data_IF_103818881716
#
_entry.id   IF_103818881716
#
_cell.length_a   1.000
_cell.length_b   1.000
_cell.length_c   1.000
_cell.angle_alpha   90.00
_cell.angle_beta   90.00
_cell.angle_gamma   90.00
#
_symmetry.space_group_name_H-M   'P 1'
#
loop_
_entity.id
_entity.type
_entity.pdbx_description
1 polymer ?
#
# COMPACT_ATOMS: atom_id res chain seq x y z
N UNK A 1 20.96 23.47 -24.21
CA UNK A 1 20.97 22.17 -24.73
C UNK A 1 20.00 21.67 -24.74
N UNK A 2 19.87 21.35 -25.75
CA UNK A 2 18.26 20.76 -26.03
C UNK A 2 18.19 19.56 -25.32
N UNK A 3 16.51 18.90 -24.98
CA UNK A 3 16.15 17.57 -24.37
C UNK A 3 17.16 16.47 -25.82
N UNK A 4 17.62 15.60 -25.83
CA UNK A 4 18.38 14.87 -26.64
C UNK A 4 17.17 13.63 -27.01
N UNK A 5 16.04 13.59 -26.31
CA UNK A 5 15.46 12.64 -27.03
C UNK A 5 13.96 13.53 -27.47
N UNK A 6 13.62 13.13 -29.20
CA UNK A 6 12.68 13.43 -29.78
C UNK A 6 11.05 13.30 -28.91
N UNK A 7 10.38 14.64 -29.14
CA UNK A 7 8.76 14.50 -28.11
C UNK A 7 8.39 12.83 -28.68
N UNK A 8 7.92 12.38 -27.66
CA UNK A 8 7.34 10.99 -28.28
C UNK A 8 6.48 11.21 -29.50
N UNK A 9 6.50 10.39 -30.74
CA UNK A 9 5.10 10.87 -31.80
C UNK A 9 3.71 10.59 -31.28
N UNK A 10 3.95 10.19 -30.50
CA UNK A 10 2.39 9.45 -29.53
C UNK A 10 2.20 10.97 -28.86
N UNK A 11 2.13 11.94 -28.21
CA UNK A 11 2.34 12.68 -27.33
C UNK A 11 1.66 14.38 -28.16
N UNK A 12 1.29 14.11 -29.71
CA UNK A 12 0.99 15.06 -30.57
C UNK A 12 -0.44 14.26 -31.07
N UNK A 13 -0.83 13.49 -31.15
CA UNK A 13 -2.01 12.59 -31.31
C UNK A 13 -3.65 12.24 -30.90
N UNK A 14 -4.15 13.02 -30.83
CA UNK A 14 -5.99 13.61 -30.78
C UNK A 14 -6.09 13.95 -29.59
N UNK A 15 -6.68 15.29 -29.32
CA UNK A 15 -7.28 15.42 -28.37
C UNK A 15 -8.97 15.10 -29.00
N UNK A 16 -8.80 14.31 -28.57
CA UNK A 16 -10.36 13.25 -28.77
C UNK A 16 -11.86 14.11 -28.39
N UNK A 17 -12.38 14.27 -28.54
CA UNK A 17 -13.14 15.32 -28.35
C UNK A 17 -13.84 14.61 -26.68
N UNK A 18 -14.02 15.46 -26.03
CA UNK A 18 -14.38 14.91 -24.80
C UNK A 18 -15.70 13.92 -24.55
N UNK A 19 -15.42 12.88 -23.75
CA UNK A 19 -16.61 11.95 -24.04
C UNK A 19 -17.97 12.56 -23.62
N UNK A 20 -18.71 12.14 -24.05
CA UNK A 20 -20.21 12.49 -23.52
C UNK A 20 -20.55 12.21 -21.79
N UNK A 21 -21.08 13.31 -21.57
CA UNK A 21 -21.28 13.46 -20.26
C UNK A 21 -21.88 12.32 -19.79
N UNK A 22 -20.76 11.23 -19.07
CA UNK A 22 -21.68 10.02 -18.26
C UNK A 22 -21.71 10.67 -16.86
N UNK A 23 -22.86 10.02 -16.33
CA UNK A 23 -22.99 10.08 -14.86
C UNK A 23 -22.16 10.52 -14.27
N UNK A 24 -21.94 11.38 -12.85
CA UNK A 24 -21.01 11.52 -12.07
C UNK A 24 -20.48 10.48 -11.53
N UNK A 25 -21.15 9.95 -11.48
CA UNK A 25 -20.63 8.26 -11.09
C UNK A 25 -20.14 7.63 -11.60
N UNK A 26 -20.64 7.35 -13.13
CA UNK A 26 -19.85 6.77 -14.01
C UNK A 26 -17.98 7.31 -13.87
N UNK A 27 -18.08 9.06 -14.15
CA UNK A 27 -16.32 9.40 -14.38
C UNK A 27 -16.36 8.45 -13.23
N UNK A 28 -16.39 8.66 -11.39
CA UNK A 28 -16.00 8.42 -10.53
C UNK A 28 -15.38 6.73 -10.45
N UNK A 29 -16.62 5.90 -11.45
CA UNK A 29 -16.06 4.55 -11.31
C UNK A 29 -14.72 4.01 -11.61
N UNK A 30 -14.13 5.53 -13.30
CA UNK A 30 -13.26 5.08 -14.10
C UNK A 30 -12.34 5.49 -13.68
N UNK A 31 -12.19 7.12 -12.99
CA UNK A 31 -11.60 7.20 -12.13
C UNK A 31 -10.98 6.60 -10.77
N UNK A 32 -11.44 5.85 -10.09
CA UNK A 32 -11.81 4.68 -9.02
C UNK A 32 -10.60 3.62 -9.32
N UNK A 33 -9.25 3.72 -9.18
CA UNK A 33 -8.59 2.32 -9.22
C UNK A 33 -7.20 2.34 -8.56
N UNK A 34 -6.53 3.29 -8.96
CA UNK A 34 -5.45 3.52 -8.01
C UNK A 34 -5.51 3.91 -6.12
N UNK A 35 -6.10 4.17 -6.22
CA UNK A 35 -6.43 4.59 -4.56
C UNK A 35 -7.00 3.27 -3.91
N UNK A 36 -7.53 2.36 -4.66
CA UNK A 36 -8.27 1.31 -4.26
C UNK A 36 -6.08 0.41 -4.07
N UNK A 37 -5.91 0.12 -5.29
CA UNK A 37 -4.36 -0.43 -5.34
C UNK A 37 -3.89 -0.18 -4.38
N UNK A 38 -3.33 1.19 -4.22
CA UNK A 38 -2.72 1.69 -2.93
C UNK A 38 -3.23 1.21 -1.93
N UNK A 39 -4.33 1.15 -1.09
CA UNK A 39 -4.97 0.51 -0.18
C UNK A 39 -4.10 -0.54 0.03
N UNK A 40 -4.45 -1.59 -1.28
CA UNK A 40 -4.81 -3.03 -0.98
C UNK A 40 -3.14 -3.22 -1.25
N UNK A 41 -2.27 -2.42 -1.67
CA UNK A 41 -0.59 -2.64 -1.41
C UNK A 41 -0.08 -2.31 0.05
N UNK A 42 -1.09 -1.63 0.71
CA UNK A 42 -0.65 -0.67 1.81
C UNK A 42 -0.95 -1.64 3.17
N UNK A 43 -1.98 -2.41 2.97
CA UNK A 43 -3.23 -3.19 3.64
C UNK A 43 -2.93 -4.44 3.51
N UNK A 44 -1.15 -4.59 4.04
CA UNK A 44 -0.53 -6.27 4.12
C UNK A 44 -0.19 -6.68 5.21
N UNK A 45 0.86 -6.96 5.50
CA UNK A 45 1.37 -7.64 6.61
C UNK A 45 1.70 -6.31 7.49
N UNK A 46 1.65 -5.14 7.24
CA UNK A 46 1.92 -3.83 7.82
C UNK A 46 0.44 -3.98 8.71
N UNK A 47 -0.72 -3.95 8.51
CA UNK A 47 -2.02 -3.56 8.84
C UNK A 47 -1.98 -5.27 9.95
N UNK A 48 -2.13 -6.26 9.19
CA UNK A 48 -1.98 -7.68 9.80
C UNK A 48 -0.94 -7.74 10.85
N UNK A 49 -0.08 -7.52 10.46
CA UNK A 49 1.01 -8.41 11.44
C UNK A 49 1.45 -7.44 12.63
N UNK A 50 1.57 -5.96 12.23
CA UNK A 50 2.10 -4.97 13.06
C UNK A 50 0.82 -3.99 13.83
N UNK A 51 -0.20 -4.31 13.19
CA UNK A 51 -1.56 -3.32 14.32
C UNK A 51 -1.99 -4.71 15.44
N UNK A 52 -2.12 -5.82 14.24
CA UNK A 52 -2.54 -7.04 14.87
C UNK A 52 -1.65 -7.07 16.45
N UNK A 53 -0.45 -7.20 16.40
CA UNK A 53 0.73 -7.10 17.34
C UNK A 53 0.76 -6.13 18.55
N UNK A 54 0.17 -4.65 18.00
CA UNK A 54 0.19 -3.76 18.36
C UNK A 54 -1.13 -3.98 19.92
N UNK A 55 -1.86 -4.21 19.08
CA UNK A 55 -3.35 -4.60 19.96
C UNK A 55 -3.12 -5.96 21.01
N UNK A 56 -2.52 -6.84 20.42
CA UNK A 56 -2.62 -7.69 21.41
C UNK A 56 -1.50 -7.49 22.73
N UNK A 57 -0.50 -6.52 22.20
CA UNK A 57 0.83 -6.31 23.35
C UNK A 57 0.48 -4.64 24.11
N UNK A 58 -0.16 -3.91 23.47
CA UNK A 58 -0.23 -2.56 24.31
C UNK A 58 -1.80 -2.03 23.80
N UNK A 59 -3.18 -3.10 23.76
CA UNK A 59 -4.30 -2.60 23.29
C UNK A 59 -4.46 -1.29 22.49
N UNK A 60 -5.38 -0.70 22.77
CA UNK A 60 -5.49 1.05 21.91
C UNK A 60 -4.53 1.72 21.79
N UNK A 61 -3.56 1.49 23.18
CA UNK A 61 -3.05 3.04 23.63
C UNK A 61 -1.83 3.24 22.12
N UNK A 62 -1.30 2.23 21.36
CA UNK A 62 -0.59 3.01 19.67
C UNK A 62 -1.75 3.28 18.94
N UNK A 63 -2.81 3.40 19.08
CA UNK A 63 -3.91 3.78 18.31
C UNK A 63 -3.27 5.31 17.44
N UNK A 64 -3.04 6.14 18.36
CA UNK A 64 -3.12 7.85 18.74
C UNK A 64 -1.93 8.07 17.54
N UNK A 65 -0.81 6.87 17.43
CA UNK A 65 0.57 6.92 16.89
C UNK A 65 0.07 6.67 15.13
N UNK A 66 -0.58 5.17 15.33
CA UNK A 66 -1.15 5.07 13.79
C UNK A 66 -1.82 6.28 13.07
N UNK A 67 -2.87 6.57 13.65
CA UNK A 67 -3.30 7.98 13.32
C UNK A 67 -2.10 9.25 12.85
N UNK A 68 -1.48 9.25 13.98
CA UNK A 68 -0.26 10.33 13.84
C UNK A 68 0.40 9.97 12.37
N UNK A 69 1.38 8.82 12.02
CA UNK A 69 1.89 8.31 11.17
C UNK A 69 1.27 8.74 9.99
N UNK A 70 0.02 8.27 9.62
CA UNK A 70 -1.04 8.53 8.60
C UNK A 70 -1.18 10.26 7.98
N UNK A 71 -1.04 10.63 9.09
CA UNK A 71 -1.20 12.46 9.05
C UNK A 71 0.08 13.13 8.93
N UNK A 72 0.81 12.82 9.21
CA UNK A 72 2.09 13.05 9.03
C UNK A 72 2.52 12.51 7.31
N UNK A 73 2.39 11.21 6.95
CA UNK A 73 2.73 10.93 5.31
C UNK A 73 1.81 11.23 4.55
N UNK A 74 0.61 11.71 4.88
CA UNK A 74 -0.39 12.55 4.08
C UNK A 74 -0.14 12.80 2.72
N UNK A 75 0.76 14.59 3.09
CA UNK A 75 1.38 15.31 2.30
C UNK A 75 2.11 14.76 1.15
N UNK A 76 3.60 13.48 1.53
CA UNK A 76 4.37 13.06 0.81
C UNK A 76 3.56 12.08 -0.08
N UNK A 77 2.66 11.31 0.73
CA UNK A 77 1.15 10.13 -0.54
C UNK A 77 0.91 10.88 -1.20
N UNK A 78 0.11 12.45 -1.33
CA UNK A 78 -1.07 12.59 -2.25
C UNK A 78 -0.10 13.26 -3.37
N UNK A 79 1.29 13.69 -3.44
CA UNK A 79 1.86 13.84 -4.64
C UNK A 79 2.03 12.98 -6.08
N UNK A 80 1.80 12.10 -5.29
CA UNK A 80 2.14 10.93 -6.67
C UNK A 80 1.04 10.86 -7.73
N UNK A 81 -0.24 11.14 -7.14
CA UNK A 81 -1.49 11.09 -8.13
C UNK A 81 -2.09 12.10 -8.29
N UNK A 82 -1.19 13.11 -7.43
CA UNK A 82 -1.29 14.60 -7.96
C UNK A 82 -0.88 15.01 -9.37
N UNK A 83 1.05 15.02 -9.40
CA UNK A 83 1.56 14.89 -10.05
C UNK A 83 1.13 13.75 -11.13
N UNK A 84 1.14 12.96 -11.85
CA UNK A 84 0.92 11.93 -12.27
C UNK A 84 -0.91 12.73 -13.14
N UNK A 85 -1.55 12.90 -12.51
CA UNK A 85 -2.56 13.92 -13.36
C UNK A 85 -2.27 15.08 -14.02
N UNK A 86 -1.59 15.93 -12.90
CA UNK A 86 -0.99 17.76 -13.80
C UNK A 86 -0.05 17.80 -14.75
N UNK A 87 0.64 16.41 -14.72
CA UNK A 87 1.81 16.82 -15.47
C UNK A 87 1.57 15.07 -16.45
N UNK A 88 0.93 14.14 -16.81
CA UNK A 88 0.80 13.10 -17.72
C UNK A 88 1.87 11.96 -17.48
N UNK A 89 2.90 12.57 -16.58
CA UNK A 89 4.19 11.40 -16.34
C UNK A 89 4.23 11.03 -14.61
N UNK A 90 5.19 9.89 -14.62
CA UNK A 90 5.60 9.52 -13.16
C UNK A 90 6.18 10.25 -12.31
N UNK A 91 6.00 10.14 -11.06
CA UNK A 91 7.58 10.86 -9.96
C UNK A 91 8.72 10.26 -10.12
N UNK A 92 8.70 9.28 -11.30
CA UNK A 92 9.89 8.28 -11.20
C UNK A 92 10.35 9.01 -12.94
N UNK A 93 9.62 10.17 -14.07
CA UNK A 93 10.48 10.93 -14.45
C UNK A 93 10.73 11.99 -13.97
N UNK A 94 10.13 12.73 -13.16
CA UNK A 94 10.51 14.13 -12.23
C UNK A 94 12.39 13.67 -11.67
N UNK A 95 12.09 12.88 -10.74
CA UNK A 95 13.38 12.18 -10.59
C UNK A 95 14.34 12.43 -11.69
N UNK A 96 13.83 11.84 -12.80
CA UNK A 96 15.03 11.78 -13.87
C UNK A 96 15.37 13.52 -14.30
N UNK A 97 14.36 14.18 -14.30
CA UNK A 97 14.52 15.55 -15.13
C UNK A 97 15.39 16.26 -13.53
N UNK A 98 14.94 15.63 -12.03
CA UNK A 98 15.80 16.63 -11.11
C UNK A 98 17.13 16.37 -11.45
N UNK A 99 17.68 15.15 -12.33
CA UNK A 99 19.03 15.03 -11.95
C UNK A 99 20.19 13.65 -12.34
N UNK A 100 20.60 13.29 -12.18
CA UNK A 100 21.57 11.70 -11.57
C UNK A 100 21.50 11.42 -10.17
N UNK A 101 21.44 12.68 -9.35
CA UNK A 101 21.65 12.60 -7.94
C UNK A 101 20.21 12.26 -7.41
N UNK A 102 19.25 12.93 -7.89
CA UNK A 102 17.29 12.49 -7.33
C UNK A 102 16.95 11.09 -7.79
N UNK A 103 17.55 10.95 -9.19
CA UNK A 103 17.28 9.82 -9.34
C UNK A 103 18.02 8.21 -8.57
N UNK A 104 19.35 8.84 -8.17
CA UNK A 104 20.53 7.83 -7.94
C UNK A 104 20.10 7.54 -6.52
N UNK A 105 19.37 8.56 -5.98
CA UNK A 105 19.22 8.24 -4.20
C UNK A 105 17.94 7.38 -4.38
N UNK A 106 16.70 7.64 -5.03
CA UNK A 106 15.43 6.74 -5.59
C UNK A 106 16.04 5.84 -5.21
N UNK A 107 16.67 5.28 -6.31
CA UNK A 107 17.55 3.47 -6.66
C UNK A 107 17.93 3.09 -5.44
N UNK A 108 18.77 4.32 -4.85
CA UNK A 108 19.38 3.30 -3.61
C UNK A 108 18.96 2.72 -2.63
N UNK A 109 17.57 3.60 -2.08
CA UNK A 109 16.50 4.00 -1.04
C UNK A 109 15.78 2.84 -1.31
N UNK A 110 15.51 2.92 -2.59
CA UNK A 110 14.81 1.66 -3.23
C UNK A 110 15.38 0.15 -3.59
N UNK A 111 16.72 -0.28 -3.89
CA UNK A 111 17.10 -1.23 -3.66
C UNK A 111 17.69 -1.77 -2.39
N UNK A 112 17.91 -0.79 -1.27
CA UNK A 112 18.30 -1.07 0.11
C UNK A 112 17.12 -1.19 1.26
N UNK A 113 15.71 -1.06 0.57
CA UNK A 113 14.58 -1.27 1.11
C UNK A 113 13.51 -2.89 0.51
N UNK A 114 13.96 -2.65 -0.70
CA UNK A 114 13.34 -3.61 -1.52
C UNK A 114 13.60 -5.06 -0.71
N UNK A 115 14.68 -5.52 -0.66
CA UNK A 115 14.92 -6.93 -0.13
C UNK A 115 14.77 -7.17 1.33
N UNK A 116 14.61 -6.02 1.70
CA UNK A 116 14.32 -6.26 3.87
C UNK A 116 12.52 -6.02 3.66
N UNK A 117 12.34 -5.08 2.78
CA UNK A 117 10.86 -5.73 3.10
C UNK A 117 10.17 -6.90 2.33
N UNK A 118 10.44 -7.18 1.13
CA UNK A 118 10.24 -8.62 0.07
C UNK A 118 10.95 -9.54 1.56
N UNK A 119 11.67 -9.63 2.27
CA UNK A 119 11.89 -11.03 2.86
C UNK A 119 11.16 -10.66 4.40
N UNK A 120 10.86 -9.54 4.41
CA UNK A 120 9.49 -9.82 6.21
C UNK A 120 8.16 -10.07 5.17
N UNK A 121 7.70 -9.59 4.47
CA UNK A 121 6.48 -9.86 3.77
C UNK A 121 6.54 -11.26 3.34
N UNK A 122 7.56 -11.74 2.59
CA UNK A 122 7.35 -13.26 1.83
C UNK A 122 7.22 -14.27 3.21
N UNK A 123 8.13 -14.21 4.50
CA UNK A 123 8.04 -14.89 5.34
C UNK A 123 7.19 -15.06 5.91
N UNK A 124 6.52 -13.63 6.96
CA UNK A 124 5.37 -13.33 7.46
C UNK A 124 4.17 -14.14 6.41
N UNK A 125 4.09 -14.14 4.93
CA UNK A 125 2.96 -14.54 4.42
C UNK A 125 3.04 -16.85 4.59
N UNK A 126 4.18 -16.85 4.11
CA UNK A 126 4.51 -17.82 4.19
C UNK A 126 4.30 -18.72 6.06
N UNK A 127 4.85 -17.76 6.51
CA UNK A 127 4.26 -18.53 7.78
C UNK A 127 2.60 -18.97 8.08
N UNK A 128 2.10 -17.50 8.01
CA UNK A 128 0.37 -17.53 7.86
C UNK A 128 0.17 -18.85 6.99
N UNK A 129 0.32 -19.40 5.72
CA UNK A 129 0.07 -19.98 5.01
C UNK A 129 0.64 -21.60 5.52
N UNK A 130 1.68 -21.96 6.10
CA UNK A 130 2.58 -22.69 6.57
C UNK A 130 1.43 -22.94 7.58
N UNK A 131 1.12 -22.29 8.65
CA UNK A 131 0.26 -22.70 9.86
C UNK A 131 -1.76 -22.58 8.77
N UNK A 132 -1.91 -21.86 8.88
CA UNK A 132 -2.94 -21.79 8.29
C UNK A 132 -3.91 -23.17 7.42
N UNK A 133 -2.99 -23.54 6.60
CA UNK A 133 -3.32 -24.26 5.55
C UNK A 133 -2.38 -25.65 5.12
N UNK A 134 -1.11 -25.58 4.94
CA UNK A 134 -0.56 -26.19 4.45
C UNK A 134 0.03 -27.62 5.78
N UNK A 135 0.29 -26.99 7.07
CA UNK A 135 0.39 -27.85 7.78
C UNK A 135 -0.82 -28.85 8.01
N UNK A 136 -2.33 -28.13 8.06
CA UNK A 136 -3.29 -28.85 8.68
C UNK A 136 -3.81 -29.99 7.43
N UNK A 137 -3.42 -30.08 6.21
CA UNK A 137 -3.77 -30.51 4.52
C UNK A 137 -2.25 -31.64 4.77
N UNK A 138 -1.45 -31.16 4.31
CA UNK A 138 -0.36 -32.30 4.81
C UNK A 138 0.45 -32.76 5.88
N UNK A 139 0.32 -32.59 7.29
CA UNK A 139 1.18 -32.93 8.30
C UNK A 139 1.71 -32.15 8.77
N UNK A 140 2.23 -31.52 10.09
CA UNK A 140 3.14 -30.48 11.05
C UNK A 140 4.74 -31.09 9.93
N UNK A 141 5.36 -30.17 9.81
CA UNK A 141 6.52 -30.37 9.12
C UNK A 141 6.79 -30.95 8.23
N UNK A 142 5.84 -31.19 7.16
CA UNK A 142 6.03 -31.89 6.05
C UNK A 142 6.69 -31.08 4.65
N UNK A 143 6.47 -29.52 4.78
CA UNK A 143 7.23 -28.91 3.83
C UNK A 143 8.07 -27.16 4.87
N UNK A 144 9.01 -27.29 5.08
CA UNK A 144 10.13 -26.57 5.51
C UNK A 144 9.54 -25.01 5.01
N UNK A 145 10.03 -23.93 6.17
CA UNK A 145 9.32 -22.36 5.36
C UNK A 145 9.71 -21.97 4.40
N UNK A 146 11.08 -22.10 4.51
CA UNK A 146 12.25 -21.69 2.60
C UNK A 146 10.75 -22.07 1.86
N UNK A 147 10.26 -23.23 1.67
CA UNK A 147 9.76 -24.07 0.43
C UNK A 147 8.07 -23.43 0.38
N UNK A 148 7.71 -22.84 1.37
CA UNK A 148 6.41 -22.15 1.33
C UNK A 148 6.85 -21.00 0.76
N UNK A 149 7.78 -20.50 1.30
CA UNK A 149 8.03 -18.66 0.98
C UNK A 149 8.57 -18.61 -0.36
N UNK A 150 9.04 -19.87 -0.87
CA UNK A 150 9.48 -20.19 -3.08
C UNK A 150 8.14 -20.21 -3.35
N UNK A 151 7.19 -21.23 -2.67
CA UNK A 151 6.13 -21.20 -3.49
C UNK A 151 5.12 -19.66 -3.91
N UNK A 152 5.14 -19.47 -2.64
CA UNK A 152 4.42 -17.75 -2.42
C UNK A 152 5.13 -16.96 -3.40
N UNK A 153 6.49 -16.78 -3.69
CA UNK A 153 7.21 -16.03 -4.65
C UNK A 153 6.99 -16.49 -6.20
N UNK A 154 7.41 -17.44 -6.49
CA UNK A 154 7.13 -18.06 -8.02
C UNK A 154 5.52 -18.20 -8.11
N UNK A 155 4.35 -17.99 -7.24
CA UNK A 155 3.17 -18.03 -7.35
C UNK A 155 3.01 -16.30 -7.67
N UNK A 156 3.44 -15.58 -6.82
CA UNK A 156 3.60 -14.24 -7.16
C UNK A 156 4.02 -13.30 -8.50
N UNK A 157 5.08 -14.18 -9.02
CA UNK A 157 5.99 -14.16 -9.84
C UNK A 157 4.90 -14.66 -11.24
N UNK A 158 4.50 -15.71 -10.82
CA UNK A 158 3.34 -16.17 -12.30
C UNK A 158 2.77 -15.23 -12.53
N UNK A 159 1.84 -14.84 -11.34
CA UNK A 159 0.89 -14.06 -11.41
C UNK A 159 0.87 -12.93 -12.22
N UNK A 160 2.48 -12.02 -12.09
CA UNK A 160 2.45 -10.61 -12.09
C UNK A 160 3.10 -11.11 -14.27
N UNK A 161 3.70 -12.39 -14.59
CA UNK A 161 4.25 -12.80 -15.77
C UNK A 161 2.82 -13.00 -16.92
N UNK A 162 1.97 -13.33 -16.20
CA UNK A 162 0.62 -14.28 -17.12
C UNK A 162 0.03 -12.84 -16.95
N UNK A 163 -0.38 -11.83 -16.31
CA UNK A 163 -1.75 -11.09 -16.05
C UNK A 163 -1.60 -9.65 -16.70
N UNK A 164 -0.43 -8.96 -16.87
CA UNK A 164 -0.18 -7.71 -16.93
C UNK A 164 -0.88 -6.42 -15.86
N UNK A 165 -1.13 -5.36 -15.79
CA UNK A 165 -1.62 -4.49 -14.67
C UNK A 165 -3.45 -4.56 -15.05
N UNK A 166 -3.84 -5.07 -15.65
CA UNK A 166 -5.41 -6.25 -15.67
C UNK A 166 -5.74 -6.94 -14.63
N UNK A 167 -4.58 -7.87 -14.93
CA UNK A 167 -4.84 -8.83 -13.67
C UNK A 167 -4.83 -8.31 -11.84
N UNK A 168 -3.20 -7.89 -12.27
CA UNK A 168 -3.13 -7.07 -11.22
C UNK A 168 -4.27 -6.33 -10.18
N UNK A 169 -4.77 -5.84 -11.01
CA UNK A 169 -5.54 -4.21 -10.57
C UNK A 169 -7.05 -5.33 -9.98
N UNK A 170 -7.63 -6.60 -10.89
CA UNK A 170 -8.44 -7.20 -10.37
C UNK A 170 -8.47 -7.80 -9.21
N UNK A 171 -7.18 -8.82 -9.13
CA UNK A 171 -6.65 -9.62 -7.83
C UNK A 171 -6.14 -9.33 -6.63
N UNK A 172 -5.62 -7.69 -6.49
CA UNK A 172 -5.15 -7.00 -5.81
C UNK A 172 -6.80 -5.90 -4.64
N UNK A 173 -7.73 -5.88 -5.89
CA UNK A 173 -9.17 -5.58 -5.39
C UNK A 173 -9.92 -6.62 -4.90
N UNK A 174 -9.71 -7.86 -5.25
CA UNK A 174 -10.61 -8.47 -4.54
C UNK A 174 -9.95 -9.40 -3.38
N UNK A 175 -8.25 -9.53 -3.18
CA UNK A 175 -7.94 -9.71 -2.06
C UNK A 175 -8.28 -8.76 -0.95
N UNK A 176 -8.07 -7.22 -1.39
CA UNK A 176 -8.70 -6.19 -0.33
C UNK A 176 -9.83 -6.06 0.22
N UNK A 177 -10.39 -6.46 -0.58
CA UNK A 177 -12.40 -6.85 0.18
C UNK A 177 -12.33 -8.12 0.93
N UNK A 178 -11.53 -9.01 0.80
CA UNK A 178 -11.15 -9.94 1.43
C UNK A 178 -11.19 -9.86 2.78
N UNK A 179 -9.92 -8.94 2.48
CA UNK A 179 -9.37 -8.38 3.73
C UNK A 179 -10.04 -7.65 4.50
N UNK A 180 -10.70 -6.39 4.18
CA UNK A 180 -11.30 -5.32 4.45
C UNK A 180 -12.37 -6.25 5.36
N UNK A 181 -13.06 -6.97 4.14
CA UNK A 181 -14.76 -7.63 4.91
C UNK A 181 -14.03 -8.59 6.23
N UNK A 182 -12.88 -9.46 6.19
CA UNK A 182 -12.51 -10.40 7.70
C UNK A 182 -12.04 -9.35 8.22
N UNK A 183 -11.19 -8.41 8.71
CA UNK A 183 -11.39 -6.99 9.39
C UNK A 183 -12.37 -6.64 9.93
N UNK A 184 -13.55 -6.13 9.54
CA UNK A 184 -14.56 -5.22 9.74
C UNK A 184 -15.00 -6.88 10.66
N UNK A 185 -15.32 -7.93 10.27
CA UNK A 185 -16.02 -9.03 11.21
C UNK A 185 -15.04 -9.20 12.34
N UNK A 186 -14.04 -9.38 12.11
CA UNK A 186 -13.28 -9.52 13.49
C UNK A 186 -13.26 -8.63 14.37
N UNK A 187 -13.27 -7.38 13.68
CA UNK A 187 -13.43 -6.22 14.81
C UNK A 187 -15.12 -6.28 15.43
N UNK A 188 -15.94 -6.41 14.74
CA UNK A 188 -17.12 -6.41 15.08
C UNK A 188 -17.54 -7.66 16.19
N UNK A 189 -16.92 -8.84 16.41
CA UNK A 189 -17.06 -10.23 16.87
C UNK A 189 -16.34 -9.25 18.29
N UNK A 190 -15.00 -8.60 18.08
CA UNK A 190 -14.43 -8.17 19.62
C UNK A 190 -15.20 -7.30 20.22
N UNK A 191 -15.63 -6.54 19.76
CA UNK A 191 -16.18 -4.71 20.18
C UNK A 191 -16.44 -5.36 20.91
N UNK A 192 -17.85 -5.93 21.47
CA UNK A 192 -19.05 -5.99 22.63
C UNK A 192 -17.56 -6.21 23.76
N UNK A 193 -16.53 -6.78 22.98
CA UNK A 193 -15.71 -7.67 24.54
C UNK A 193 -14.93 -6.43 25.34
N UNK A 194 -14.61 -5.68 24.56
CA UNK A 194 -13.51 -4.23 24.71
C UNK A 194 -14.37 -3.60 25.51
N UNK A 195 -14.00 -2.71 26.89
CA UNK A 195 -14.28 -2.18 27.67
C UNK A 195 -13.53 -0.76 27.80
N UNK A 196 -14.33 0.24 26.65
CA UNK A 196 -13.90 1.34 26.16
C UNK A 196 -13.45 2.08 27.24
N UNK A 197 -14.13 2.46 28.27
CA UNK A 197 -13.78 3.42 29.62
C UNK A 197 -12.54 3.26 29.66
N UNK A 198 -12.19 1.98 29.68
CA UNK A 198 -10.64 1.37 30.32
C UNK A 198 -9.43 1.63 29.57
N UNK A 199 -9.65 1.87 28.42
CA UNK A 199 -8.76 1.79 26.98
C UNK A 199 -7.56 3.33 27.48
N UNK A 200 -6.34 2.46 28.17
CA UNK A 200 -4.95 3.87 27.99
C UNK A 200 -4.91 4.18 26.13
N UNK A 201 -5.08 5.40 26.15
CA UNK A 201 -5.00 6.09 24.73
C UNK A 201 -3.30 6.40 24.73
N UNK A 202 -2.43 6.40 25.81
CA UNK A 202 -1.18 6.03 25.48
C UNK A 202 -0.21 4.90 26.05
N UNK A 203 0.38 4.36 26.25
CA UNK A 203 1.02 3.29 26.49
C UNK A 203 1.72 3.68 27.25
N UNK A 204 2.12 2.77 28.44
CA UNK A 204 2.62 2.86 29.86
C UNK A 204 4.36 3.05 29.66
N UNK A 205 4.81 3.54 29.61
CA UNK A 205 6.64 3.62 29.66
C UNK A 205 6.72 2.80 30.80
N UNK A 206 7.79 1.41 30.45
CA UNK A 206 8.15 0.68 31.31
C UNK A 206 9.47 1.55 32.49
N UNK A 207 9.59 1.48 33.35
CA UNK A 207 10.60 1.60 34.37
C UNK A 207 11.88 1.12 33.75
N UNK A 208 12.28 -0.10 32.73
CA UNK A 208 13.24 -0.98 32.96
C UNK A 208 13.57 -0.26 31.23
N UNK A 209 15.04 -0.02 31.09
CA UNK A 209 15.73 0.90 30.28
C UNK A 209 15.41 -0.36 28.79
N UNK A 210 15.62 -1.50 29.10
CA UNK A 210 15.30 -2.47 27.76
C UNK A 210 14.41 -2.38 27.25
N UNK A 211 13.22 -2.52 28.26
CA UNK A 211 11.71 -2.61 27.76
C UNK A 211 11.19 -0.98 27.39
N UNK A 212 12.09 -0.05 27.58
CA UNK A 212 11.65 0.55 26.63
C UNK A 212 11.85 1.26 25.69
N UNK A 213 13.45 0.64 25.47
CA UNK A 213 14.33 0.93 24.10
C UNK A 213 12.91 -0.24 23.36
N UNK A 214 13.02 -1.19 23.82
CA UNK A 214 11.91 -1.86 23.13
C UNK A 214 10.43 -1.15 22.43
N UNK A 215 9.97 -0.83 23.17
CA UNK A 215 8.84 0.15 22.95
C UNK A 215 9.18 0.90 22.10
N UNK A 216 10.16 1.79 22.46
CA UNK A 216 10.28 2.92 21.48
C UNK A 216 10.84 2.10 19.82
N UNK A 217 11.50 1.20 20.17
CA UNK A 217 11.83 0.24 18.57
C UNK A 217 10.27 -0.07 18.01
N UNK A 218 9.35 -0.29 18.77
CA UNK A 218 8.09 -0.88 18.47
C UNK A 218 7.24 0.10 17.74
N UNK A 219 7.70 1.37 18.51
CA UNK A 219 6.61 2.66 17.85
C UNK A 219 6.84 2.98 16.98
N UNK A 220 8.56 3.02 16.69
CA UNK A 220 8.98 3.31 15.50
C UNK A 220 9.09 2.69 14.21
N UNK A 221 9.05 1.66 14.34
CA UNK A 221 9.05 0.17 13.28
C UNK A 221 6.96 0.59 12.84
N UNK A 222 6.36 0.78 13.76
CA UNK A 222 4.82 0.59 13.44
C UNK A 222 4.98 2.03 12.76
N UNK A 223 5.19 2.99 13.27
CA UNK A 223 4.97 4.52 12.47
C UNK A 223 5.59 4.26 11.29
N UNK A 224 6.89 3.51 10.88
CA UNK A 224 7.79 3.24 9.98
C UNK A 224 7.15 2.62 8.72
N UNK A 225 6.17 1.16 9.14
CA UNK A 225 5.37 0.78 8.14
C UNK A 225 4.07 1.40 7.60
N UNK A 226 3.40 1.96 8.64
CA UNK A 226 1.92 2.60 8.58
C UNK A 226 1.60 3.77 7.26
N UNK A 227 1.16 4.18 6.68
CA UNK A 227 0.14 3.29 6.08
C UNK A 227 1.19 2.39 4.89
N UNK A 228 2.35 3.09 4.21
CA UNK A 228 3.10 2.23 3.46
C UNK A 228 4.45 2.45 3.56
N UNK A 229 5.29 2.21 2.69
CA UNK A 229 6.68 3.18 2.98
C UNK A 229 6.77 3.91 1.54
N UNK A 230 7.30 5.21 1.91
CA UNK A 230 7.01 6.12 0.67
C UNK A 230 7.12 6.45 -0.58
N UNK A 231 8.23 5.17 -1.34
CA UNK A 231 8.29 4.52 -2.58
C UNK A 231 7.04 4.34 -3.32
N UNK A 232 5.66 3.73 -2.61
CA UNK A 232 4.68 3.81 -2.90
C UNK A 232 4.04 5.01 -3.56
N UNK A 233 4.20 6.07 -3.33
CA UNK A 233 3.93 7.29 -3.82
C UNK A 233 4.46 7.37 -5.30
N UNK A 234 5.29 6.76 -5.70
CA UNK A 234 5.87 6.84 -6.85
C UNK A 234 4.96 5.53 -7.93
N UNK A 235 4.54 4.17 -7.51
CA UNK A 235 3.91 3.53 -7.61
C UNK A 235 2.49 4.00 -7.90
N UNK A 236 2.02 4.52 -6.87
CA UNK A 236 0.62 5.19 -7.07
C UNK A 236 0.70 6.15 -8.33
N UNK A 237 1.63 7.12 -8.55
CA UNK A 237 1.89 7.96 -9.85
C UNK A 237 1.67 6.87 -11.43
N UNK A 238 2.23 5.82 -11.21
CA UNK A 238 2.38 4.89 -12.11
C UNK A 238 0.76 3.72 -12.32
N UNK A 239 0.36 3.79 -11.05
CA UNK A 239 -1.03 3.17 -11.48
C UNK A 239 -2.25 4.45 -12.10
N UNK A 240 -1.99 5.22 -11.60
CA UNK A 240 -2.42 6.35 -12.30
C UNK A 240 -2.27 6.60 -13.83
N UNK A 241 -1.21 6.65 -14.21
CA UNK A 241 -1.15 6.48 -15.92
C UNK A 241 -1.52 5.27 -16.30
N UNK A 242 -1.54 4.34 -15.97
CA UNK A 242 -2.15 2.72 -16.22
C UNK A 242 -3.47 3.20 -16.44
N UNK A 243 -4.04 3.24 -15.32
CA UNK A 243 -5.64 3.36 -15.16
C UNK A 243 -5.83 4.41 -16.24
N UNK A 244 -5.47 5.17 -16.47
CA UNK A 244 -5.72 6.41 -17.28
C UNK A 244 -5.43 5.39 -18.93
N UNK A 245 -4.68 5.06 -19.61
CA UNK A 245 -4.48 4.24 -20.26
C UNK A 245 -5.64 3.46 -20.69
N UNK A 246 -5.86 2.53 -19.71
CA UNK A 246 -6.87 1.35 -19.45
C UNK A 246 -8.64 2.11 -19.68
N UNK A 247 -8.70 2.76 -19.14
CA UNK A 247 -10.21 3.69 -19.05
C UNK A 247 -10.22 4.94 -20.40
N UNK A 248 -9.09 4.97 -20.84
CA UNK A 248 -9.34 6.19 -22.11
C UNK A 248 -9.57 7.61 -21.42
N UNK A 249 -9.69 7.51 -19.87
CA UNK A 249 -10.39 8.97 -19.23
C UNK A 249 -9.53 9.35 -18.60
N UNK A 250 -9.32 11.27 -18.31
CA UNK A 250 -8.51 11.51 -18.16
C UNK A 250 -9.12 12.37 -16.93
N UNK A 251 -8.20 11.70 -15.67
CA UNK A 251 -9.08 12.08 -14.07
C UNK A 251 -8.64 13.44 -13.95
N UNK A 252 -9.35 14.39 -13.22
CA UNK A 252 -9.32 15.37 -12.97
C UNK A 252 -8.76 15.50 -11.62
N UNK A 253 -7.75 16.51 -11.28
CA UNK A 253 -7.40 16.41 -9.77
C UNK A 253 -8.17 16.31 -8.64
N UNK A 254 -9.64 16.57 -8.68
CA UNK A 254 -10.44 16.34 -7.66
C UNK A 254 -10.79 14.60 -7.77
N UNK A 255 -11.12 13.96 -9.03
CA UNK A 255 -10.96 12.66 -8.86
C UNK A 255 -10.06 12.04 -8.72
N UNK A 256 -8.83 12.50 -9.05
CA UNK A 256 -7.33 12.05 -8.35
C UNK A 256 -7.49 12.02 -6.73
N UNK A 257 -7.70 13.22 -5.83
CA UNK A 257 -7.83 13.45 -5.00
C UNK A 257 -8.83 12.53 -3.90
N UNK A 258 -10.00 12.49 -4.87
CA UNK A 258 -11.04 11.35 -4.29
C UNK A 258 -10.66 9.91 -4.27
N UNK A 259 -10.45 9.74 -5.04
CA UNK A 259 -10.10 7.95 -5.60
C UNK A 259 -8.66 8.10 -4.12
N UNK A 260 -7.93 9.10 -3.59
CA UNK A 260 -6.57 8.84 -2.82
C UNK A 260 -6.90 8.68 -2.11
N UNK A 261 -8.01 9.49 -1.90
CA UNK A 261 -8.62 9.78 -0.54
C UNK A 261 -10.02 8.55 0.34
N UNK A 262 -10.20 7.73 -0.82
CA UNK A 262 -10.74 6.65 -0.33
C UNK A 262 -10.04 5.32 -0.01
N UNK A 263 -8.93 5.40 -0.74
CA UNK A 263 -8.10 4.56 -0.71
C UNK A 263 -7.11 4.84 1.00
N UNK A 264 -6.85 5.87 1.08
CA UNK A 264 -5.89 6.58 2.35
C UNK A 264 -7.26 6.27 2.90
N UNK A 265 -8.24 6.65 3.31
CA UNK A 265 -9.12 6.36 4.98
C UNK A 265 -9.33 4.74 5.43
N UNK A 266 -9.40 3.95 3.72
CA UNK A 266 -9.43 2.65 4.08
C UNK A 266 -7.70 2.01 4.98
N UNK A 267 -6.55 2.57 4.42
CA UNK A 267 -5.72 2.40 5.34
C UNK A 267 -5.90 2.78 6.71
N UNK A 268 -6.03 3.96 6.98
CA UNK A 268 -6.39 4.36 8.58
C UNK A 268 -7.58 3.13 9.45
N UNK A 269 -8.81 3.22 8.49
CA UNK A 269 -9.76 2.17 9.45
C UNK A 269 -9.67 1.22 9.32
N UNK A 270 -9.01 0.15 8.94
CA UNK A 270 -8.41 -0.80 8.22
C UNK A 270 -7.07 -1.37 9.26
N UNK A 271 -6.25 -0.07 9.89
CA UNK A 271 -5.25 -0.25 10.75
C UNK A 271 -5.52 -0.68 12.11
#
# INVERSE_FOLDING_TARGET
PGDPFPPDPTSCAMKTPPPPPGSVLHRLLQALGPGILFAAAAIGVSHLNQSTRAGALFGLSLAGFVVLAHLMKLPAMVVGPRYAVATGTSLLQAYRRQGPHAIGLFALITLGTMFTIQAAVTIVTAAILKSAAVDPLLGEDTLPLWAVALGVLLLGAGVLAAGGFRWLDAVMKGLMLVMAVCTVVAAAIELPSLDLSRLPLLPTIPDDPAARLALIGFVVALMGWMPAPLDITVWHSLWTLARRRQTHHEPTRREADLDFGVGYLLCIVLA
#
